data_IF_859063623902
#
_entry.id   IF_859063623902
#
_cell.length_a   1.000
_cell.length_b   1.000
_cell.length_c   1.000
_cell.angle_alpha   90.00
_cell.angle_beta   90.00
_cell.angle_gamma   90.00
#
_symmetry.space_group_name_H-M   'P 1'
#
loop_
_entity.id
_entity.type
_entity.pdbx_description
1 polymer ?
#
# COMPACT_ATOMS: atom_id res chain seq x y z
N UNK A 1 39.22 5.08 1.34
CA UNK A 1 38.00 4.93 2.04
C UNK A 1 37.06 6.44 1.87
N UNK A 2 37.47 6.89 1.39
CA UNK A 2 36.54 7.69 0.11
C UNK A 2 35.42 7.25 -0.89
N UNK A 3 36.53 6.29 -1.03
CA UNK A 3 35.08 5.47 -1.93
C UNK A 3 34.40 4.22 -1.55
N UNK A 4 34.55 4.04 -0.41
CA UNK A 4 33.41 2.97 0.13
C UNK A 4 32.55 3.65 0.57
N UNK A 5 32.74 5.01 1.18
CA UNK A 5 31.67 6.03 1.73
C UNK A 5 30.54 6.04 0.73
N UNK A 6 31.41 6.71 -0.64
CA UNK A 6 30.57 7.09 -1.59
C UNK A 6 30.05 5.41 -1.95
N UNK A 7 30.19 4.09 -2.33
CA UNK A 7 29.29 2.89 -2.04
C UNK A 7 28.58 2.51 -1.73
N UNK A 8 28.59 3.73 -0.80
CA UNK A 8 27.48 2.84 0.71
C UNK A 8 26.14 4.21 0.25
N UNK A 9 26.21 5.21 -0.26
CA UNK A 9 25.52 6.31 -0.63
C UNK A 9 24.60 5.39 -2.09
N UNK A 10 25.72 4.60 -2.90
CA UNK A 10 24.82 4.58 -4.52
C UNK A 10 23.96 3.34 -3.86
N UNK A 11 24.30 2.48 -3.05
CA UNK A 11 23.52 1.59 -2.43
C UNK A 11 22.07 1.71 -2.05
N UNK A 12 22.06 2.71 -1.10
CA UNK A 12 20.85 3.40 -0.50
C UNK A 12 19.68 3.85 -1.39
N UNK A 13 20.05 4.09 -2.77
CA UNK A 13 19.39 4.65 -3.86
C UNK A 13 18.46 3.48 -4.67
N UNK A 14 18.51 2.17 -4.67
CA UNK A 14 18.11 0.94 -5.57
C UNK A 14 17.00 0.12 -4.81
N UNK A 15 16.41 0.73 -3.34
CA UNK A 15 15.56 -0.10 -2.87
C UNK A 15 14.71 0.86 -3.04
N UNK A 16 12.99 0.45 -3.11
CA UNK A 16 12.43 -0.40 -4.05
C UNK A 16 11.02 -0.38 -3.86
N UNK A 17 10.87 0.41 -5.35
CA UNK A 17 9.39 0.47 -5.81
C UNK A 17 8.72 0.12 -7.10
N UNK A 18 8.55 -0.97 -7.32
CA UNK A 18 7.38 -1.39 -8.02
C UNK A 18 6.59 -0.66 -8.20
N UNK A 19 5.78 -0.10 -9.13
CA UNK A 19 5.01 0.76 -9.37
C UNK A 19 3.45 -0.51 -9.89
N UNK A 20 3.49 -2.11 -10.30
CA UNK A 20 3.09 -3.14 -10.83
C UNK A 20 2.12 -3.27 -9.40
N UNK A 21 1.27 -2.59 -8.61
CA UNK A 21 0.59 -3.88 -7.65
C UNK A 21 -0.64 -4.45 -7.79
N UNK A 22 -0.05 -4.74 -9.61
CA UNK A 22 -1.29 -6.25 -9.69
C UNK A 22 -0.78 -7.32 -10.02
N UNK A 23 0.43 -7.43 -9.87
CA UNK A 23 1.78 -8.17 -10.09
C UNK A 23 1.48 -9.49 -8.47
N UNK A 24 0.93 -8.68 -7.29
CA UNK A 24 0.79 -9.26 -6.15
C UNK A 24 -0.64 -9.46 -6.05
N UNK A 25 -1.60 -8.61 -6.96
CA UNK A 25 -3.16 -9.01 -6.45
C UNK A 25 -3.56 -9.36 -7.71
N UNK A 26 -2.92 -10.58 -8.00
CA UNK A 26 -3.82 -11.65 -9.37
C UNK A 26 -5.44 -11.74 -9.75
N UNK A 27 -5.65 -12.01 -8.63
CA UNK A 27 -7.65 -12.27 -8.14
C UNK A 27 -8.08 -10.61 -8.40
N UNK A 28 -7.47 -9.55 -8.60
CA UNK A 28 -8.26 -8.31 -8.76
C UNK A 28 -8.03 -8.16 -10.22
N UNK A 29 -7.35 -8.52 -11.27
CA UNK A 29 -6.99 -8.49 -12.79
C UNK A 29 -8.24 -8.82 -13.44
N UNK A 30 -9.40 -9.90 -12.91
CA UNK A 30 -10.18 -9.85 -13.93
C UNK A 30 -11.47 -8.88 -13.89
N UNK A 31 -11.33 -8.12 -12.83
CA UNK A 31 -12.39 -7.41 -12.34
C UNK A 31 -12.17 -5.86 -11.93
N UNK A 32 -10.63 -5.32 -12.21
CA UNK A 32 -10.18 -3.98 -11.76
C UNK A 32 -10.91 -3.03 -12.78
N UNK A 33 -11.16 -3.24 -13.56
CA UNK A 33 -11.56 -2.33 -14.79
C UNK A 33 -13.39 -1.69 -13.79
N UNK A 34 -13.52 -2.75 -13.43
CA UNK A 34 -15.09 -2.09 -12.75
C UNK A 34 -14.83 -2.09 -11.03
N UNK A 35 -13.86 -2.31 -10.31
CA UNK A 35 -13.44 -1.75 -9.35
C UNK A 35 -12.93 -0.71 -8.60
N UNK A 36 -13.89 0.29 -8.85
CA UNK A 36 -13.45 1.54 -8.73
C UNK A 36 -12.22 2.17 -7.39
N UNK A 37 -12.47 0.91 -6.58
CA UNK A 37 -11.67 1.32 -5.43
C UNK A 37 -10.11 1.03 -5.78
N UNK A 38 -9.78 -0.58 -6.41
CA UNK A 38 -8.58 -0.49 -6.88
C UNK A 38 -8.27 -0.15 -7.95
N UNK A 39 -8.86 0.18 -8.59
CA UNK A 39 -8.51 1.29 -10.01
C UNK A 39 -7.12 2.05 -9.80
N UNK A 40 -6.89 2.76 -9.05
CA UNK A 40 -5.90 3.61 -9.09
C UNK A 40 -5.00 2.77 -9.00
N UNK A 41 -4.68 1.90 -8.97
CA UNK A 41 -3.20 0.34 -9.14
C UNK A 41 -3.21 0.42 -10.56
N UNK A 42 -3.71 0.63 -11.39
CA UNK A 42 -3.36 1.00 -13.02
C UNK A 42 -2.60 1.92 -12.74
N UNK A 43 -2.15 2.81 -12.32
CA UNK A 43 -1.67 4.49 -12.76
C UNK A 43 -0.40 4.39 -11.93
N UNK A 44 -0.09 3.67 -11.18
CA UNK A 44 1.12 3.75 -10.59
C UNK A 44 2.33 3.03 -11.22
N UNK A 45 1.88 2.74 -11.97
CA UNK A 45 3.72 2.15 -13.52
C UNK A 45 3.82 3.87 -13.88
N UNK A 46 2.86 4.76 -14.05
CA UNK A 46 2.94 5.99 -15.03
C UNK A 46 4.09 6.87 -14.50
N UNK A 47 5.08 6.28 -12.98
CA UNK A 47 5.42 7.19 -12.27
C UNK A 47 6.56 5.83 -12.08
N UNK A 48 6.57 4.66 -11.89
CA UNK A 48 7.18 4.04 -10.80
C UNK A 48 7.43 2.85 -12.10
N UNK A 49 8.50 2.03 -11.68
CA UNK A 49 8.54 0.57 -12.78
C UNK A 49 7.75 -0.18 -12.74
N UNK A 50 7.48 -1.21 -13.28
CA UNK A 50 7.07 -2.28 -13.00
C UNK A 50 7.80 -3.79 -12.45
N UNK A 51 9.01 -3.59 -12.56
CA UNK A 51 10.19 -4.26 -12.66
C UNK A 51 9.55 -5.36 -11.72
N UNK A 52 9.39 -6.54 -11.50
CA UNK A 52 9.00 -7.83 -10.20
C UNK A 52 10.11 -7.36 -9.37
N UNK A 53 11.17 -7.37 -9.66
CA UNK A 53 12.19 -8.12 -9.00
C UNK A 53 12.82 -6.72 -8.00
N UNK A 54 12.16 -5.50 -8.24
CA UNK A 54 12.46 -4.80 -7.36
C UNK A 54 11.09 -4.62 -6.09
N UNK A 55 10.45 -5.47 -5.99
CA UNK A 55 10.19 -5.78 -5.01
C UNK A 55 10.04 -7.02 -4.09
N UNK A 56 11.25 -6.90 -3.59
CA UNK A 56 11.90 -7.70 -2.51
C UNK A 56 11.01 -7.97 -1.21
N UNK A 57 10.35 -9.19 -1.41
CA UNK A 57 9.82 -9.72 0.10
C UNK A 57 8.74 -8.88 0.50
N UNK A 58 8.17 -8.24 0.34
CA UNK A 58 6.99 -7.93 1.13
C UNK A 58 5.87 -8.56 0.91
N UNK A 59 5.59 -9.26 2.24
CA UNK A 59 4.75 -10.59 2.51
C UNK A 59 2.72 -9.59 1.95
N UNK A 60 2.12 -10.25 2.85
CA UNK A 60 0.75 -9.82 2.15
C UNK A 60 0.51 -8.12 3.14
N UNK A 61 1.61 -7.80 3.78
CA UNK A 61 1.03 -6.22 3.81
C UNK A 61 2.26 -5.26 3.56
N UNK A 62 1.73 -4.48 2.70
CA UNK A 62 2.43 -3.32 2.49
C UNK A 62 3.28 -2.53 3.17
N UNK A 63 2.71 -2.27 4.18
CA UNK A 63 2.88 -1.01 4.84
C UNK A 63 3.46 -1.64 6.05
N UNK A 64 3.70 -3.02 6.60
CA UNK A 64 5.45 -3.17 6.79
C UNK A 64 6.38 -2.72 6.81
N UNK A 65 6.74 -3.22 5.25
CA UNK A 65 7.78 -2.62 4.65
C UNK A 65 7.66 -0.98 4.31
N UNK A 66 6.82 0.10 4.19
CA UNK A 66 6.59 1.04 3.62
C UNK A 66 5.79 1.50 4.30
N UNK A 67 6.23 2.56 5.39
CA UNK A 67 5.68 3.38 6.08
C UNK A 67 5.07 4.89 5.39
N UNK A 68 3.56 5.05 5.96
CA UNK A 68 3.05 6.15 5.50
C UNK A 68 4.01 7.04 5.91
N UNK A 69 4.68 7.80 6.76
CA UNK A 69 4.97 8.53 7.00
C UNK A 69 6.75 8.96 5.73
N UNK A 70 7.41 7.95 5.17
CA UNK A 70 8.01 7.76 4.36
C UNK A 70 7.40 7.99 2.49
N UNK A 71 6.37 7.91 2.95
CA UNK A 71 5.37 7.91 1.35
C UNK A 71 5.22 9.69 1.35
N UNK A 72 4.41 10.24 2.42
CA UNK A 72 4.06 11.65 2.43
C UNK A 72 5.01 12.26 2.64
N UNK A 73 6.10 12.03 3.20
CA UNK A 73 7.62 12.92 2.84
C UNK A 73 7.63 13.15 1.58
N UNK A 74 7.32 12.95 0.22
CA UNK A 74 7.50 13.16 -0.51
C UNK A 74 6.62 14.45 -1.72
N UNK A 75 5.53 14.55 -0.63
CA UNK A 75 4.49 15.21 -1.38
C UNK A 75 3.61 14.93 -2.94
N UNK A 76 3.73 14.04 -3.07
CA UNK A 76 2.83 13.67 -4.18
C UNK A 76 1.44 13.32 -3.78
N UNK A 77 1.09 14.39 -4.71
CA UNK A 77 -1.09 14.05 -4.82
C UNK A 77 -1.16 12.98 -5.08
N UNK A 78 -0.66 12.29 -5.96
CA UNK A 78 -1.66 11.07 -6.63
C UNK A 78 -0.73 10.18 -5.36
N UNK A 79 -0.16 9.95 -4.83
CA UNK A 79 0.30 9.33 -3.21
C UNK A 79 -0.77 9.48 -2.43
N UNK A 80 -1.56 10.25 -2.27
CA UNK A 80 -3.30 10.50 -1.40
C UNK A 80 -3.61 9.36 -1.37
N UNK A 81 -3.98 8.71 -2.64
CA UNK A 81 -4.85 7.11 -2.67
C UNK A 81 -4.59 6.27 -1.87
N UNK A 82 -2.71 6.05 -2.02
CA UNK A 82 -2.61 5.34 -0.64
C UNK A 82 -2.85 5.11 0.41
N UNK A 83 -3.70 6.30 1.22
CA UNK A 83 -3.98 6.87 2.39
C UNK A 83 -5.59 5.52 2.72
N UNK A 84 -6.42 5.71 1.77
CA UNK A 84 -7.59 4.41 1.18
C UNK A 84 -7.43 3.54 1.62
N UNK A 85 -5.93 2.79 0.54
CA UNK A 85 -5.41 1.66 0.86
C UNK A 85 -5.34 1.20 2.04
N UNK A 86 -4.43 2.41 3.23
CA UNK A 86 -3.94 1.94 4.43
C UNK A 86 -5.54 1.45 5.48
N UNK A 87 -6.14 2.66 5.16
CA UNK A 87 -7.41 2.25 5.80
C UNK A 87 -8.07 1.20 5.71
N UNK A 88 -8.42 0.57 4.99
CA UNK A 88 -8.82 -0.49 4.55
C UNK A 88 -8.09 -1.85 4.75
N UNK A 89 -6.98 -2.08 4.79
CA UNK A 89 -6.25 -3.22 4.84
C UNK A 89 -5.68 -3.10 5.96
N UNK A 90 -5.20 -1.70 6.43
CA UNK A 90 -4.64 -1.48 7.85
C UNK A 90 -5.40 -1.24 8.86
N UNK A 91 -5.76 0.02 8.88
CA UNK A 91 -7.26 0.69 9.39
C UNK A 91 -8.22 -0.01 10.17
N UNK A 92 -9.22 -1.17 9.50
CA UNK A 92 -10.00 -1.87 9.99
C UNK A 92 -9.44 -2.75 10.82
N UNK A 93 -8.24 -3.57 10.45
CA UNK A 93 -7.40 -4.58 11.38
C UNK A 93 -6.82 -3.51 12.67
N UNK A 94 -6.15 -2.86 13.07
CA UNK A 94 -5.84 -2.02 13.90
C UNK A 94 -7.27 -1.53 14.69
N UNK A 95 -8.11 -1.11 14.03
CA UNK A 95 -9.90 -1.10 15.21
C UNK A 95 -10.41 -1.95 15.74
N UNK A 96 -10.09 -3.47 15.00
CA UNK A 96 -10.71 -4.36 15.89
C UNK A 96 -10.51 -4.44 16.95
N UNK A 97 -8.90 -4.45 16.92
CA UNK A 97 -7.96 -5.14 18.05
C UNK A 97 -7.98 -3.47 19.15
N UNK A 98 -8.75 -2.10 18.73
CA UNK A 98 -8.15 -0.95 19.60
C UNK A 98 -9.57 -1.55 21.07
N UNK A 99 -8.66 -2.29 21.94
CA UNK A 99 -9.32 -2.20 23.38
C UNK A 99 -9.76 -0.49 24.21
N UNK A 100 -9.06 0.41 23.45
CA UNK A 100 -9.73 1.66 23.99
C UNK A 100 -11.49 2.17 23.58
N UNK A 101 -11.78 1.22 22.32
CA UNK A 101 -12.86 1.98 21.90
C UNK A 101 -13.89 0.59 22.35
N UNK A 102 -14.12 -0.31 23.04
CA UNK A 102 -14.69 -1.76 23.70
C UNK A 102 -15.90 -1.55 23.67
N UNK A 103 -16.74 0.04 23.45
CA UNK A 103 -18.08 -0.08 23.82
C UNK A 103 -18.83 -0.91 22.39
N UNK A 104 -19.68 -2.08 22.56
CA UNK A 104 -20.50 -2.37 21.97
C UNK A 104 -20.15 -3.25 20.40
N UNK A 105 -18.99 -3.84 19.79
CA UNK A 105 -18.51 -4.43 19.06
C UNK A 105 -19.76 -5.15 18.18
N UNK A 106 -20.67 -5.41 18.92
CA UNK A 106 -21.93 -6.35 18.02
C UNK A 106 -22.49 -5.62 17.17
N UNK A 107 -22.68 -4.56 16.84
CA UNK A 107 -23.67 -3.73 16.34
C UNK A 107 -22.70 -2.82 14.94
N UNK A 108 -21.61 -3.61 14.75
CA UNK A 108 -20.30 -3.09 13.57
C UNK A 108 -21.68 -3.27 12.22
N UNK A 109 -21.80 -2.21 11.56
CA UNK A 109 -22.13 -2.57 9.85
C UNK A 109 -21.65 -3.40 9.39
N UNK A 110 -22.29 -4.84 8.66
CA UNK A 110 -21.91 -6.25 8.19
C UNK A 110 -20.69 -5.54 6.92
N UNK A 111 -19.85 -6.50 6.48
CA UNK A 111 -19.15 -6.03 5.07
C UNK A 111 -20.11 -5.70 4.09
N UNK A 112 -21.03 -6.83 3.88
CA UNK A 112 -22.43 -6.25 2.65
C UNK A 112 -22.68 -5.11 3.01
N UNK A 113 -22.98 -4.49 4.07
CA UNK A 113 -23.78 -3.02 4.29
C UNK A 113 -22.25 -1.87 4.11
N UNK A 114 -21.29 -2.27 4.01
CA UNK A 114 -20.40 -1.58 3.82
C UNK A 114 -19.52 -1.41 2.05
N UNK A 115 -20.19 -2.65 1.40
CA UNK A 115 -19.57 -2.69 -0.15
C UNK A 115 -20.91 -2.32 -0.76
N UNK A 116 -22.22 -2.29 0.07
CA UNK A 116 -23.39 -1.22 -1.04
C UNK A 116 -23.89 -0.05 -1.12
N UNK A 117 -22.60 0.73 0.02
CA UNK A 117 -22.45 2.42 -0.14
C UNK A 117 -21.58 3.15 -0.83
#
# INVERSE_FOLDING_TARGET
MKYLVLMAFLTLSVFACTGDCLTCHPNLVPTINEDLRHKPMLTCINCHSADPNKMADCGADCFACHPMSKINASNVREHDVIQGCRDCHVGEKEKLFDFSNSFDQSHSATLKEFISK
#
